data_IF_509291453045
#
_entry.id   IF_509291453045
#
_cell.length_a   1.000
_cell.length_b   1.000
_cell.length_c   1.000
_cell.angle_alpha   90.00
_cell.angle_beta   90.00
_cell.angle_gamma   90.00
#
_symmetry.space_group_name_H-M   'P 1'
#
loop_
_entity.id
_entity.type
_entity.pdbx_description
1 polymer ?
#
# COMPACT_ATOMS: atom_id res chain seq x y z
N UNK A 1 -28.36 21.74 -0.81
CA UNK A 1 -27.96 20.50 0.45
C UNK A 1 -26.77 19.79 -0.51
N UNK A 2 -25.33 19.94 0.34
CA UNK A 2 -24.50 19.21 -0.14
C UNK A 2 -24.72 18.01 1.40
N UNK A 3 -25.16 16.24 0.93
CA UNK A 3 -25.07 15.73 1.56
C UNK A 3 -23.78 15.31 2.37
N UNK A 4 -23.84 15.18 3.56
CA UNK A 4 -22.45 14.78 4.06
C UNK A 4 -22.06 13.18 3.77
N UNK A 5 -21.16 13.70 2.85
CA UNK A 5 -20.28 12.33 2.22
C UNK A 5 -19.87 11.36 3.44
N UNK A 6 -20.86 9.94 3.75
CA UNK A 6 -19.84 9.20 4.37
C UNK A 6 -19.23 8.67 3.99
N UNK A 7 -18.15 8.80 5.36
CA UNK A 7 -16.77 7.66 4.90
C UNK A 7 -17.28 6.61 5.31
N UNK A 8 -16.83 5.69 4.27
CA UNK A 8 -16.97 3.88 5.00
C UNK A 8 -16.00 3.54 5.44
N UNK A 9 -16.36 2.45 6.42
CA UNK A 9 -14.96 1.80 6.82
C UNK A 9 -14.91 0.28 6.96
N UNK A 10 -14.34 -0.58 6.39
CA UNK A 10 -13.98 -1.68 6.32
C UNK A 10 -12.81 -2.56 7.16
N UNK A 11 -13.30 -3.42 8.10
CA UNK A 11 -12.49 -3.63 9.01
C UNK A 11 -12.48 -5.36 8.46
N UNK A 12 -11.23 -5.68 8.64
CA UNK A 12 -11.10 -7.39 8.32
C UNK A 12 -9.85 -7.75 9.17
N UNK A 13 -10.65 -8.43 10.47
CA UNK A 13 -9.70 -9.16 11.68
C UNK A 13 -9.79 -10.62 11.63
N UNK A 14 -8.50 -11.33 11.79
CA UNK A 14 -8.44 -12.84 12.19
C UNK A 14 -7.81 -13.09 11.01
N UNK A 15 -7.59 -14.81 11.08
CA UNK A 15 -7.33 -15.55 9.50
C UNK A 15 -8.54 -15.21 8.57
N UNK A 16 -8.12 -14.72 7.76
CA UNK A 16 -9.04 -14.10 6.69
C UNK A 16 -8.27 -15.03 5.25
N UNK A 17 -9.38 -14.95 4.41
CA UNK A 17 -9.05 -15.39 2.86
C UNK A 17 -10.09 -14.66 1.76
N UNK A 18 -9.87 -14.09 1.45
CA UNK A 18 -11.01 -13.33 0.48
C UNK A 18 -10.43 -12.85 -0.63
N UNK A 19 -10.85 -13.08 -1.98
CA UNK A 19 -10.46 -12.42 -3.14
C UNK A 19 -11.65 -11.61 -3.52
N UNK A 20 -12.77 -10.77 -2.81
CA UNK A 20 -13.60 -10.59 -3.30
C UNK A 20 -14.18 -9.27 -2.96
N UNK A 21 -13.54 -8.72 -2.53
CA UNK A 21 -13.22 -7.24 -1.60
C UNK A 21 -13.81 -6.68 -2.87
N UNK A 22 -14.41 -5.50 -2.24
CA UNK A 22 -14.88 -4.50 -3.05
C UNK A 22 -15.33 -3.29 -2.87
N UNK A 23 -13.88 -2.15 -2.51
CA UNK A 23 -13.92 -0.45 -2.52
C UNK A 23 -14.47 0.07 -3.36
N UNK A 24 -15.97 0.77 -3.38
CA UNK A 24 -16.02 1.65 -4.52
C UNK A 24 -17.48 2.38 -3.95
N UNK A 25 -17.38 3.81 -4.01
CA UNK A 25 -17.57 4.56 -3.21
C UNK A 25 -17.97 6.22 -3.67
N UNK A 26 -19.12 6.83 -3.39
CA UNK A 26 -19.24 8.20 -3.58
C UNK A 26 -19.06 9.01 -2.05
N UNK A 27 -17.54 8.63 -1.96
CA UNK A 27 -16.82 9.07 -0.99
C UNK A 27 -15.77 9.13 0.00
N UNK A 28 -15.19 9.28 0.35
CA UNK A 28 -13.90 8.77 1.64
C UNK A 28 -14.08 7.04 2.16
N UNK A 29 -13.02 6.18 2.05
CA UNK A 29 -13.18 5.02 2.46
C UNK A 29 -11.88 4.36 3.28
N UNK A 30 -12.31 4.07 3.99
CA UNK A 30 -11.20 3.66 5.22
C UNK A 30 -11.05 2.24 5.56
N UNK A 31 -9.91 1.69 4.92
CA UNK A 31 -9.63 0.06 5.31
C UNK A 31 -8.87 -0.32 6.29
N UNK A 32 -8.70 -1.18 7.12
CA UNK A 32 -7.96 -1.52 8.11
C UNK A 32 -8.28 -3.11 8.27
N UNK A 33 -6.86 -4.00 8.08
CA UNK A 33 -6.48 -5.20 8.24
C UNK A 33 -5.72 -5.65 8.92
N UNK A 34 -6.13 -6.79 9.62
CA UNK A 34 -5.20 -6.80 11.09
C UNK A 34 -5.64 -8.54 11.28
N UNK A 35 -4.15 -9.16 11.60
CA UNK A 35 -4.24 -10.31 12.01
C UNK A 35 -3.20 -11.49 10.47
N UNK A 36 -4.00 -12.26 10.08
CA UNK A 36 -3.56 -13.45 9.74
C UNK A 36 -3.71 -13.44 7.80
N UNK A 37 -3.90 -12.82 6.97
CA UNK A 37 -4.23 -12.73 5.96
C UNK A 37 -4.01 -12.67 4.19
N UNK A 38 -4.61 -13.13 3.15
CA UNK A 38 -4.79 -13.32 2.05
C UNK A 38 -5.82 -12.56 1.23
N UNK A 39 -6.06 -11.51 1.13
CA UNK A 39 -7.37 -10.48 0.80
C UNK A 39 -6.52 -9.89 -0.72
N UNK A 40 -7.97 -10.24 -1.68
CA UNK A 40 -7.91 -9.15 -2.68
C UNK A 40 -8.68 -8.62 -3.33
N UNK A 41 -9.03 -7.58 -3.77
CA UNK A 41 -10.24 -6.82 -4.41
C UNK A 41 -9.67 -5.86 -5.49
N UNK A 42 -10.79 -5.11 -5.22
CA UNK A 42 -11.28 -4.31 -6.41
C UNK A 42 -11.46 -2.63 -5.65
N UNK A 43 -10.65 -1.39 -5.81
CA UNK A 43 -11.00 -0.37 -5.38
C UNK A 43 -11.46 0.86 -6.75
N UNK A 44 -12.49 1.30 -6.74
CA UNK A 44 -12.70 2.64 -7.41
C UNK A 44 -13.22 3.45 -7.07
N UNK A 45 -12.40 4.39 -7.01
CA UNK A 45 -12.66 5.76 -6.04
C UNK A 45 -11.73 7.04 -6.87
N UNK A 46 -12.18 7.05 -7.79
CA UNK A 46 -11.43 8.07 -9.03
C UNK A 46 -11.61 9.18 -8.77
N UNK A 47 -12.11 9.77 -7.71
CA UNK A 47 -12.59 11.19 -7.10
C UNK A 47 -12.00 11.30 -5.70
N UNK A 48 -12.04 10.42 -5.14
CA UNK A 48 -12.06 10.22 -3.76
C UNK A 48 -10.97 9.80 -2.72
N UNK A 49 -10.48 9.86 -1.53
CA UNK A 49 -9.51 9.56 -0.95
C UNK A 49 -9.92 7.43 -0.53
N UNK A 50 -8.59 6.78 -0.10
CA UNK A 50 -8.85 5.29 0.60
C UNK A 50 -7.59 5.08 1.54
N UNK A 51 -8.20 5.34 2.31
CA UNK A 51 -7.12 5.44 3.86
C UNK A 51 -7.17 3.46 4.03
N UNK A 52 -5.66 3.03 4.43
CA UNK A 52 -5.52 2.04 4.69
C UNK A 52 -4.59 1.66 5.45
N UNK A 53 -4.82 1.07 6.68
CA UNK A 53 -4.22 0.75 7.68
C UNK A 53 -4.21 -1.35 7.65
N UNK A 54 -2.69 -1.95 7.61
CA UNK A 54 -2.47 -2.95 7.99
C UNK A 54 -1.43 -3.65 8.72
N UNK A 55 -2.04 -4.25 9.56
CA UNK A 55 -1.25 -5.33 10.77
C UNK A 55 -1.19 -6.66 10.50
N UNK A 56 0.07 -7.45 10.65
CA UNK A 56 0.24 -8.62 10.91
C UNK A 56 0.96 -9.15 9.78
N UNK A 57 0.39 -10.50 9.34
CA UNK A 57 1.02 -11.54 8.44
C UNK A 57 0.59 -11.61 6.76
N UNK A 58 1.18 -11.51 5.79
CA UNK A 58 0.42 -11.97 4.52
C UNK A 58 0.27 -10.90 3.67
N UNK A 59 -1.03 -11.09 2.55
CA UNK A 59 -0.90 -10.50 1.40
C UNK A 59 -2.24 -9.60 1.41
N UNK A 60 -2.18 -8.10 1.10
CA UNK A 60 -3.27 -7.44 0.41
C UNK A 60 -3.02 -7.16 -1.11
N UNK A 61 -4.03 -7.26 -2.23
CA UNK A 61 -3.94 -6.95 -3.45
C UNK A 61 -4.75 -6.04 -3.53
N UNK A 62 -4.84 -4.86 -4.34
CA UNK A 62 -6.00 -4.68 -5.09
C UNK A 62 -5.93 -3.73 -6.36
N UNK A 63 -6.54 -3.95 -7.00
CA UNK A 63 -6.53 -3.53 -8.60
C UNK A 63 -7.35 -2.60 -8.77
N UNK A 64 -7.73 -1.52 -9.88
CA UNK A 64 -8.37 -0.37 -10.02
C UNK A 64 -8.13 0.79 -10.49
N UNK A 65 -8.44 1.73 -9.63
CA UNK A 65 -8.22 3.42 -9.87
C UNK A 65 -8.93 4.07 -8.62
N UNK A 66 -7.79 4.64 -8.23
CA UNK A 66 -8.24 5.40 -7.21
C UNK A 66 -7.55 7.17 -7.52
N UNK A 67 -8.35 8.01 -6.57
CA UNK A 67 -7.44 9.25 -7.18
C UNK A 67 -6.25 9.13 -6.19
N UNK A 68 -6.41 9.50 -5.01
CA UNK A 68 -5.30 9.08 -3.91
C UNK A 68 -5.41 8.29 -2.64
N UNK A 69 -4.46 7.56 -2.33
CA UNK A 69 -4.59 6.43 -1.70
C UNK A 69 -3.42 6.82 -0.74
N UNK A 70 -3.83 6.75 0.74
CA UNK A 70 -3.48 6.87 1.88
C UNK A 70 -2.66 5.67 3.11
N UNK A 71 -1.44 5.19 2.74
CA UNK A 71 -1.08 4.12 3.79
C UNK A 71 -0.44 4.70 5.27
N UNK A 72 -1.89 4.16 6.02
CA UNK A 72 -1.51 5.19 7.27
C UNK A 72 -0.96 4.53 8.17
N UNK A 73 -1.30 3.65 8.66
CA UNK A 73 0.22 2.44 9.08
C UNK A 73 0.28 1.29 8.54
N UNK A 74 1.13 0.76 8.36
CA UNK A 74 1.84 -0.50 8.25
C UNK A 74 2.76 -1.07 8.48
N UNK A 75 2.49 -2.69 9.32
CA UNK A 75 3.55 -3.02 10.03
C UNK A 75 3.36 -4.61 10.25
N UNK A 76 4.46 -5.57 10.72
CA UNK A 76 4.46 -6.41 10.77
C UNK A 76 4.87 -7.11 9.46
N UNK A 77 5.19 -8.90 8.81
CA UNK A 77 5.56 -9.27 7.68
C UNK A 77 4.55 -9.63 7.03
N UNK A 78 4.03 -8.21 6.06
CA UNK A 78 3.31 -8.08 5.07
C UNK A 78 3.34 -7.31 3.96
N UNK A 79 2.48 -8.11 2.63
CA UNK A 79 2.67 -6.88 1.31
C UNK A 79 1.53 -6.45 0.99
N UNK A 80 1.50 -4.92 0.40
CA UNK A 80 0.51 -4.56 -0.27
C UNK A 80 1.30 -4.17 -1.64
N UNK A 81 0.25 -4.87 -2.04
CA UNK A 81 0.27 -5.09 -3.86
C UNK A 81 -0.69 -4.21 -4.08
N UNK A 82 -0.06 -3.02 -4.77
CA UNK A 82 -0.94 -1.99 -5.93
C UNK A 82 -0.38 -1.99 -7.25
N UNK A 83 -0.11 -3.15 -7.12
CA UNK A 83 1.16 -2.64 -9.09
C UNK A 83 0.04 -2.41 -9.93
N UNK A 84 -1.60 -3.43 -9.55
CA UNK A 84 -2.46 -3.02 -10.82
C UNK A 84 -3.81 -1.78 -10.27
N UNK A 85 -3.41 -1.14 -9.69
CA UNK A 85 -3.79 0.52 -9.20
C UNK A 85 -3.10 1.05 -9.36
N UNK A 86 -3.92 1.99 -10.38
CA UNK A 86 -4.01 3.49 -11.12
C UNK A 86 -4.16 4.82 -9.78
N UNK A 87 -3.27 5.29 -9.67
CA UNK A 87 -3.31 6.64 -8.53
C UNK A 87 -3.03 7.97 -9.18
N UNK A 88 -3.60 8.99 -8.76
CA UNK A 88 -2.81 10.49 -8.26
C UNK A 88 -1.69 10.29 -7.97
N UNK A 89 -1.93 10.31 -6.53
CA UNK A 89 -0.96 10.22 -5.48
C UNK A 89 -1.44 9.43 -4.36
N UNK A 90 -0.05 8.83 -3.91
CA UNK A 90 0.37 7.97 -3.05
C UNK A 90 1.46 8.78 -1.68
N UNK A 91 0.37 7.90 -0.43
CA UNK A 91 1.23 8.57 0.53
C UNK A 91 1.22 7.68 1.55
N UNK A 92 2.36 7.52 2.10
CA UNK A 92 2.78 6.28 3.14
C UNK A 92 3.62 7.30 4.36
N UNK A 93 2.68 7.15 5.18
CA UNK A 93 2.88 8.25 6.71
C UNK A 93 3.58 7.10 7.51
N UNK A 94 3.79 5.88 7.63
CA UNK A 94 4.20 4.64 8.45
C UNK A 94 4.28 3.58 7.95
N UNK A 95 5.45 3.30 7.56
CA UNK A 95 5.43 1.88 6.88
C UNK A 95 7.05 1.21 7.93
N UNK A 96 7.03 0.02 8.30
CA UNK A 96 7.99 -0.74 9.27
C UNK A 96 7.94 -1.63 9.00
N UNK A 97 8.74 -2.25 10.39
CA UNK A 97 8.95 -3.91 10.55
C UNK A 97 9.61 -4.29 8.96
N UNK A 98 9.00 -5.56 8.25
CA UNK A 98 9.18 -6.49 7.45
C UNK A 98 8.16 -6.08 5.95
N UNK A 99 7.30 -4.79 6.17
CA UNK A 99 6.21 -4.48 5.13
C UNK A 99 6.73 -4.33 4.25
N UNK A 100 6.14 -4.85 3.26
CA UNK A 100 6.67 -4.49 1.48
C UNK A 100 5.32 -3.69 0.89
N UNK A 101 5.46 -2.62 0.14
CA UNK A 101 4.82 -2.16 -1.00
C UNK A 101 5.16 -2.41 -2.19
N UNK A 102 4.28 -3.05 -3.34
CA UNK A 102 4.45 -2.78 -4.67
C UNK A 102 3.22 -1.38 -4.98
N UNK A 103 3.86 -0.71 -5.45
CA UNK A 103 2.92 0.45 -6.08
C UNK A 103 2.72 0.43 -7.55
N UNK A 104 1.76 0.37 -7.86
CA UNK A 104 1.35 0.71 -9.30
C UNK A 104 1.57 2.44 -10.14
N UNK A 105 0.43 2.55 -10.84
CA UNK A 105 0.57 3.68 -11.68
C UNK A 105 0.45 4.63 -10.78
N UNK A 106 1.13 5.68 -10.50
CA UNK A 106 0.99 6.56 -9.48
C UNK A 106 1.69 7.94 -10.55
N UNK A 107 1.20 9.34 -10.19
CA UNK A 107 1.96 10.12 -10.65
C UNK A 107 2.98 10.79 -9.80
N UNK A 108 2.52 10.90 -8.46
CA UNK A 108 3.32 11.40 -7.26
C UNK A 108 3.33 10.50 -6.21
N UNK A 109 4.02 10.44 -5.49
CA UNK A 109 4.27 9.88 -3.95
C UNK A 109 4.57 11.20 -3.11
N UNK A 110 3.35 11.74 -2.59
CA UNK A 110 3.58 12.99 -1.93
C UNK A 110 4.22 12.83 -0.36
N UNK A 111 4.37 11.62 -0.01
CA UNK A 111 5.30 11.29 1.45
C UNK A 111 4.95 9.36 1.34
N UNK A 112 7.01 9.47 1.81
CA UNK A 112 7.25 7.99 1.77
C UNK A 112 8.04 7.94 3.36
N UNK A 113 7.17 7.49 4.26
CA UNK A 113 7.97 6.99 5.50
C UNK A 113 8.24 5.52 5.74
N UNK A 114 9.32 5.13 5.78
CA UNK A 114 9.97 3.98 5.92
C UNK A 114 11.16 3.04 7.30
N UNK A 115 10.72 3.04 7.61
CA UNK A 115 11.51 2.56 8.82
C UNK A 115 11.78 0.73 8.96
N UNK A 116 12.70 0.63 9.64
CA UNK A 116 13.35 -1.09 9.74
C UNK A 116 13.64 -1.81 8.88
N UNK A 117 12.60 -2.62 7.99
CA UNK A 117 13.50 -3.60 7.34
C UNK A 117 12.16 -3.13 5.54
N UNK A 118 11.37 -2.24 6.23
CA UNK A 118 10.49 -2.14 4.86
C UNK A 118 10.90 -1.37 3.87
N UNK A 119 10.00 -2.06 2.49
CA UNK A 119 10.74 -1.91 1.16
C UNK A 119 9.44 -1.32 0.45
N UNK A 120 9.77 -0.48 -0.26
CA UNK A 120 8.97 0.40 -1.22
C UNK A 120 9.34 -0.17 -2.54
N UNK A 121 8.68 -1.01 -3.48
CA UNK A 121 8.88 -1.22 -5.12
C UNK A 121 8.11 0.09 -5.67
N UNK A 122 8.28 0.83 -6.58
CA UNK A 122 8.14 1.97 -7.41
C UNK A 122 8.51 1.15 -9.21
N UNK A 123 7.35 0.79 -9.24
CA UNK A 123 7.11 0.21 -11.12
C UNK A 123 7.56 1.53 -12.01
N UNK A 124 6.80 2.64 -11.89
CA UNK A 124 7.19 3.88 -13.03
C UNK A 124 7.77 5.25 -11.94
N UNK A 125 8.17 5.78 -12.51
CA UNK A 125 9.11 6.84 -11.95
C UNK A 125 8.06 8.36 -11.54
N UNK A 126 7.35 8.40 -10.45
CA UNK A 126 6.41 9.19 -10.20
C UNK A 126 7.32 10.43 -9.78
N UNK A 127 6.55 11.82 -9.45
CA UNK A 127 7.44 12.61 -8.77
C UNK A 127 6.94 12.18 -7.14
N UNK A 128 8.66 12.50 -6.30
CA UNK A 128 8.92 12.50 -5.09
C UNK A 128 8.73 13.65 -4.32
N UNK A 129 8.06 13.67 -3.29
CA UNK A 129 7.71 14.95 -2.60
C UNK A 129 8.54 15.48 -1.45
N UNK A 130 8.94 14.22 -0.53
CA UNK A 130 9.05 14.11 0.80
C UNK A 130 9.58 12.64 1.18
N UNK A 131 10.59 12.35 1.41
CA UNK A 131 11.27 10.72 2.11
C UNK A 131 11.60 11.32 3.10
N UNK A 132 11.23 9.96 4.22
CA UNK A 132 12.11 9.94 4.94
C UNK A 132 12.12 7.76 5.67
N UNK A 133 13.04 7.91 4.94
CA UNK A 133 14.11 6.28 5.30
C UNK A 133 15.10 6.20 6.51
N UNK A 134 14.55 5.05 7.59
CA UNK A 134 15.20 4.93 8.47
C UNK A 134 15.64 3.60 8.92
N UNK A 135 16.71 3.30 9.67
CA UNK A 135 16.86 1.38 9.76
C UNK A 135 17.56 1.05 8.10
N UNK A 136 17.23 -0.08 7.70
CA UNK A 136 17.56 -1.14 6.89
C UNK A 136 16.52 -1.09 5.59
N UNK A 137 15.86 -0.08 5.82
CA UNK A 137 14.53 -0.11 4.93
C UNK A 137 15.39 1.00 3.56
N UNK A 138 14.20 0.31 2.55
CA UNK A 138 15.06 0.60 1.46
C UNK A 138 13.75 1.19 0.03
N UNK A 139 14.66 1.82 -0.98
CA UNK A 139 13.26 2.06 -2.44
C UNK A 139 13.92 1.52 -3.32
N UNK A 140 13.22 0.34 -4.58
CA UNK A 140 13.62 -0.43 -5.28
C UNK A 140 12.67 0.29 -6.11
N UNK A 141 13.47 0.53 -7.36
CA UNK A 141 12.66 0.81 -8.65
C UNK A 141 13.02 -0.12 -9.50
N UNK A 142 11.78 -0.32 -10.01
CA UNK A 142 11.51 -1.64 -11.30
C UNK A 142 10.56 -2.59 -10.51
N UNK A 143 9.84 -3.30 -11.56
CA UNK A 143 9.15 -4.46 -11.64
C UNK A 143 9.53 -5.65 -10.75
N UNK A 144 8.60 -5.70 -9.34
CA UNK A 144 9.07 -6.91 -8.47
C UNK A 144 8.82 -8.43 -9.37
N UNK A 145 9.79 -8.82 -9.68
CA UNK A 145 9.92 -10.36 -9.99
C UNK A 145 9.71 -11.19 -8.95
N UNK A 146 9.51 -12.30 -9.54
CA UNK A 146 8.83 -13.59 -8.17
C UNK A 146 10.70 -14.21 -7.76
N UNK A 147 11.41 -13.61 -8.50
CA UNK A 147 13.03 -13.59 -7.31
C UNK A 147 13.24 -13.01 -6.74
N UNK A 148 12.72 -11.57 -6.56
CA UNK A 148 13.00 -10.33 -5.45
C UNK A 148 12.56 -10.97 -3.83
N UNK A 149 11.20 -12.10 -3.98
CA UNK A 149 10.71 -12.94 -2.69
C UNK A 149 11.66 -13.54 -2.14
N UNK A 150 12.82 -14.28 -2.73
CA UNK A 150 13.66 -15.59 -2.18
C UNK A 150 15.60 -14.75 -1.98
N UNK A 151 15.58 -13.49 -2.83
CA UNK A 151 17.35 -13.54 -2.44
C UNK A 151 17.78 -12.52 -1.45
N UNK A 152 18.05 -13.68 -0.53
CA UNK A 152 19.25 -12.96 0.22
C UNK A 152 20.10 -12.87 -1.13
N UNK A 153 21.03 -11.96 -0.84
CA UNK A 153 21.95 -11.08 -1.34
C UNK A 153 22.27 -9.62 -1.43
N UNK A 154 22.37 -9.17 0.14
CA UNK A 154 23.27 -7.67 -0.03
C UNK A 154 23.99 -7.92 -0.77
N UNK A 155 24.12 -6.54 -1.69
CA UNK A 155 24.98 -5.72 -2.11
C UNK A 155 25.69 -4.57 -1.33
N UNK A 156 27.10 -5.13 -0.77
CA UNK A 156 27.76 -4.24 0.08
C UNK A 156 28.43 -2.95 -0.87
N UNK A 157 28.05 -1.83 -0.45
CA UNK A 157 29.01 -1.07 -1.43
C UNK A 157 29.98 -0.94 -0.50
N UNK A 158 31.14 -1.18 -1.16
CA UNK A 158 32.77 -0.56 -0.63
C UNK A 158 32.86 0.98 -0.72
#
# INVERSE_FOLDING_TARGET
MKGRVRKQKFVFKGDLKDDSILIGSHGDANVQVEGIFDLSGIIYCPKYTVTITVRGDGKVAFRGKCSRIIVKDMSGNCTLDLSDVTSKELRFESVRDQAIIVTGKTRVISRAHLADEAVLYIAEKPLITSLLVSGNSRIVYGTMTSNDLVSEDSLKVE
#
